data_IF_351162653410
#
_entry.id   IF_351162653410
#
_cell.length_a   1.000
_cell.length_b   1.000
_cell.length_c   1.000
_cell.angle_alpha   90.00
_cell.angle_beta   90.00
_cell.angle_gamma   90.00
#
_symmetry.space_group_name_H-M   'P 1'
#
loop_
_entity.id
_entity.type
_entity.pdbx_description
1 polymer ?
#
# COMPACT_ATOMS: atom_id res chain seq x y z
N UNK A 1 19.36 44.67 34.12
CA UNK A 1 20.06 43.21 32.77
C UNK A 1 21.17 43.91 32.52
N UNK A 2 22.18 43.10 32.60
CA UNK A 2 24.01 43.76 31.69
C UNK A 2 23.43 43.85 30.44
N UNK A 3 24.33 44.36 29.83
CA UNK A 3 24.53 44.95 28.28
C UNK A 3 24.45 43.34 27.68
N UNK A 4 25.42 42.28 28.23
CA UNK A 4 25.52 40.92 28.11
C UNK A 4 24.27 39.85 27.70
N UNK A 5 23.19 40.49 28.79
CA UNK A 5 21.50 39.79 28.69
C UNK A 5 20.78 40.05 27.81
N UNK A 6 21.29 41.44 27.90
CA UNK A 6 20.11 42.39 26.55
C UNK A 6 20.24 41.78 25.41
N UNK A 7 22.01 42.10 24.81
CA UNK A 7 22.54 41.09 23.74
C UNK A 7 21.80 39.61 23.73
N UNK A 8 22.19 38.74 24.62
CA UNK A 8 21.89 37.19 24.21
C UNK A 8 20.15 36.95 24.23
N UNK A 9 19.95 38.20 25.27
CA UNK A 9 17.96 37.88 24.41
C UNK A 9 17.58 38.37 23.15
N UNK A 10 18.11 39.61 22.89
CA UNK A 10 18.03 40.25 21.49
C UNK A 10 18.09 38.86 20.29
N UNK A 11 19.67 38.60 20.33
CA UNK A 11 19.96 37.57 19.41
C UNK A 11 19.32 36.20 19.48
N UNK A 12 18.69 35.72 20.63
CA UNK A 12 17.52 34.45 20.83
C UNK A 12 16.12 34.83 20.23
N UNK A 13 15.46 36.08 20.21
CA UNK A 13 14.35 36.73 20.00
C UNK A 13 15.25 36.51 18.31
N UNK A 14 16.09 37.15 17.71
CA UNK A 14 15.96 37.30 15.94
C UNK A 14 15.91 36.23 15.14
N UNK A 15 17.32 34.63 16.22
CA UNK A 15 16.90 33.94 15.53
C UNK A 15 15.96 32.85 15.83
N UNK A 16 14.98 32.84 16.56
CA UNK A 16 13.68 31.92 16.77
C UNK A 16 12.59 33.10 15.48
N UNK A 17 12.90 34.15 15.61
CA UNK A 17 12.12 34.50 14.41
C UNK A 17 12.18 34.37 12.84
N UNK A 18 13.76 34.08 12.78
CA UNK A 18 14.08 33.91 11.64
C UNK A 18 13.68 32.22 10.99
N UNK A 19 13.94 31.31 12.38
CA UNK A 19 13.61 30.08 11.93
C UNK A 19 12.26 30.18 11.67
N UNK A 20 11.85 30.74 12.50
CA UNK A 20 9.77 30.61 12.06
C UNK A 20 9.33 31.50 10.93
N UNK A 21 10.50 32.53 10.56
CA UNK A 21 9.78 32.82 8.62
C UNK A 21 10.44 31.93 8.11
N UNK A 22 11.29 30.91 8.07
CA UNK A 22 12.18 30.34 7.07
C UNK A 22 11.44 29.07 7.34
N UNK A 23 11.11 28.27 8.05
CA UNK A 23 10.03 27.12 8.14
C UNK A 23 8.70 27.50 7.25
N UNK A 24 7.85 28.73 7.64
CA UNK A 24 6.76 29.09 7.30
C UNK A 24 7.02 29.28 5.89
N UNK A 25 7.77 30.26 5.12
CA UNK A 25 8.49 30.28 4.06
C UNK A 25 8.60 29.35 3.46
N UNK A 26 8.97 27.71 4.08
CA UNK A 26 9.24 26.43 3.16
C UNK A 26 8.01 25.79 3.11
N UNK A 27 7.43 26.02 4.03
CA UNK A 27 5.80 25.29 4.02
C UNK A 27 4.71 25.77 2.86
N UNK A 28 5.00 27.15 2.66
CA UNK A 28 4.22 27.84 1.59
C UNK A 28 4.85 27.42 0.41
N UNK A 29 6.35 27.10 0.15
CA UNK A 29 7.50 26.53 -0.91
C UNK A 29 6.67 25.34 -1.35
N UNK A 30 6.89 25.43 -2.34
CA UNK A 30 6.78 23.89 -3.46
C UNK A 30 8.14 23.18 -4.03
N UNK A 31 8.71 23.53 -2.63
CA UNK A 31 10.78 23.17 -3.06
C UNK A 31 10.61 21.65 -2.15
N UNK A 32 9.53 21.15 -1.65
CA UNK A 32 9.57 19.65 -1.26
C UNK A 32 8.26 18.78 -2.11
N UNK A 33 8.89 17.89 -2.34
CA UNK A 33 8.17 16.83 -3.32
C UNK A 33 7.63 15.64 -2.37
N UNK A 34 6.59 15.57 -2.43
CA UNK A 34 5.77 14.36 -1.96
C UNK A 34 5.25 13.14 -2.46
N UNK A 35 5.65 13.45 -3.80
CA UNK A 35 5.71 12.36 -4.76
C UNK A 35 6.25 11.03 -3.75
N UNK A 36 5.44 9.73 -4.09
CA UNK A 36 6.41 8.57 -3.16
C UNK A 36 7.45 8.02 -3.89
N UNK A 37 7.39 8.31 -5.27
CA UNK A 37 8.86 7.75 -6.15
C UNK A 37 9.99 8.31 -5.50
N UNK A 38 10.11 9.81 -5.17
CA UNK A 38 11.13 10.52 -4.95
C UNK A 38 12.06 10.40 -3.36
N UNK A 39 12.18 9.70 -2.83
CA UNK A 39 13.07 9.71 -1.54
C UNK A 39 13.32 10.85 -0.50
N UNK A 40 12.68 11.26 0.48
CA UNK A 40 13.25 12.35 1.15
C UNK A 40 14.56 12.65 1.27
N UNK A 41 15.20 13.44 1.55
CA UNK A 41 16.60 14.08 1.88
C UNK A 41 17.39 12.34 2.56
N UNK A 42 18.81 12.17 1.94
CA UNK A 42 19.27 11.20 2.74
C UNK A 42 19.61 10.68 3.95
N UNK A 43 19.65 12.03 4.77
CA UNK A 43 19.95 12.29 5.90
C UNK A 43 18.78 11.86 6.83
N UNK A 44 17.36 12.57 6.03
CA UNK A 44 16.25 12.48 6.71
C UNK A 44 15.64 10.96 6.34
N UNK A 45 16.25 10.12 5.26
CA UNK A 45 15.73 9.10 5.09
C UNK A 45 16.67 8.20 6.04
N UNK A 46 17.24 8.23 6.04
CA UNK A 46 18.27 7.62 7.13
C UNK A 46 17.86 7.59 8.62
N UNK A 47 17.86 9.47 9.06
CA UNK A 47 16.88 9.14 10.68
C UNK A 47 16.00 8.60 10.95
N UNK A 48 14.99 8.81 9.70
CA UNK A 48 13.14 8.26 9.64
C UNK A 48 13.58 6.79 10.10
N UNK A 49 14.70 6.25 9.46
CA UNK A 49 14.40 4.46 9.60
C UNK A 49 15.16 4.44 10.77
N UNK A 50 16.63 4.69 11.25
CA UNK A 50 17.32 4.44 12.42
C UNK A 50 16.07 4.67 13.67
N UNK A 51 14.85 6.09 13.86
CA UNK A 51 13.97 6.19 14.33
C UNK A 51 12.90 4.90 14.28
N UNK A 52 12.83 4.66 13.40
CA UNK A 52 11.77 3.65 13.53
C UNK A 52 12.36 1.98 13.73
N UNK A 53 12.84 1.61 13.43
CA UNK A 53 13.47 0.27 13.94
C UNK A 53 13.92 0.24 15.23
N UNK A 54 14.63 1.51 15.68
CA UNK A 54 14.52 1.50 17.23
C UNK A 54 13.33 1.61 17.96
N UNK A 55 12.05 2.40 17.68
CA UNK A 55 11.04 2.46 17.70
C UNK A 55 10.16 1.04 17.86
N UNK A 56 9.87 0.00 16.68
CA UNK A 56 9.64 -1.18 16.38
C UNK A 56 10.87 -2.52 17.83
N UNK A 57 11.68 -2.29 17.25
CA UNK A 57 12.67 -3.28 18.31
C UNK A 57 12.61 -2.93 20.35
N UNK A 58 12.25 -1.78 19.98
CA UNK A 58 11.57 -1.72 21.98
C UNK A 58 10.44 -1.57 22.17
N UNK A 59 9.45 -1.98 21.33
CA UNK A 59 7.87 -1.98 21.60
C UNK A 59 7.89 -3.99 21.59
N UNK A 60 8.43 -4.14 19.80
CA UNK A 60 8.68 -5.79 19.63
C UNK A 60 8.85 -6.31 21.33
N UNK A 61 10.51 -6.21 22.14
CA UNK A 61 10.33 -6.82 23.00
C UNK A 61 9.61 -7.09 23.95
N UNK A 62 8.53 -6.29 23.99
CA UNK A 62 7.40 -6.63 25.22
C UNK A 62 6.65 -7.87 24.98
N UNK A 63 6.75 -8.60 23.85
CA UNK A 63 5.36 -9.38 22.97
C UNK A 63 6.19 -11.03 23.23
N UNK A 64 5.56 -11.91 24.20
CA UNK A 64 6.23 -13.05 23.95
C UNK A 64 5.96 -14.19 22.89
N UNK A 65 6.66 -14.85 22.22
CA UNK A 65 6.70 -15.15 21.08
C UNK A 65 6.27 -16.53 21.78
N UNK A 66 5.18 -17.43 20.80
CA UNK A 66 4.58 -18.63 21.32
C UNK A 66 5.25 -19.18 20.81
N UNK A 67 5.10 -20.88 20.85
CA UNK A 67 5.50 -22.36 20.33
C UNK A 67 4.93 -22.16 18.59
N UNK A 68 5.54 -21.72 17.61
CA UNK A 68 5.27 -21.46 16.51
C UNK A 68 5.33 -22.70 15.12
N UNK A 69 5.76 -23.89 16.45
CA UNK A 69 6.20 -25.13 15.97
C UNK A 69 5.23 -25.81 15.33
N UNK A 70 3.86 -25.48 15.66
CA UNK A 70 2.80 -26.17 15.16
C UNK A 70 2.02 -26.08 14.09
N UNK A 71 2.26 -27.32 13.40
CA UNK A 71 1.83 -27.05 11.67
C UNK A 71 0.94 -26.73 11.10
N UNK A 72 -0.13 -26.68 12.42
CA UNK A 72 -1.61 -26.00 11.57
C UNK A 72 -1.51 -24.01 11.34
N UNK A 73 -0.83 -23.36 12.16
CA UNK A 73 -0.33 -22.16 12.30
C UNK A 73 0.45 -22.20 10.97
N UNK A 74 1.56 -22.93 10.53
CA UNK A 74 2.10 -22.40 9.30
C UNK A 74 0.81 -22.77 7.94
N UNK A 75 -0.04 -23.60 8.08
CA UNK A 75 -1.21 -23.89 6.94
C UNK A 75 -1.61 -22.55 6.87
N UNK A 76 -1.89 -22.29 8.63
CA UNK A 76 -3.43 -21.06 7.70
C UNK A 76 -2.54 -19.57 7.53
N UNK A 77 -0.99 -19.99 8.53
CA UNK A 77 -0.35 -18.49 7.91
C UNK A 77 -0.36 -18.06 6.82
N UNK A 78 0.42 -19.47 5.49
CA UNK A 78 0.25 -19.15 4.18
C UNK A 78 -0.89 -18.67 3.59
N UNK A 79 -2.10 -19.38 3.07
CA UNK A 79 -3.29 -18.57 3.09
C UNK A 79 -3.24 -17.20 3.12
N UNK A 80 -3.17 -16.82 4.21
CA UNK A 80 -3.21 -15.55 4.50
C UNK A 80 -1.83 -14.50 4.16
N UNK A 81 -0.44 -15.38 3.72
CA UNK A 81 0.44 -14.42 3.47
C UNK A 81 0.06 -13.97 1.72
N UNK A 82 0.16 -15.60 1.15
CA UNK A 82 -0.89 -15.17 -0.57
C UNK A 82 -1.41 -14.27 -0.24
N UNK A 83 -2.97 -13.86 0.11
CA UNK A 83 -3.50 -13.28 -0.24
C UNK A 83 -3.54 -11.55 0.43
N UNK A 84 -2.75 -11.75 1.25
CA UNK A 84 -2.57 -10.27 1.87
C UNK A 84 -0.63 -9.52 1.53
N UNK A 85 -0.07 -10.90 1.56
CA UNK A 85 1.39 -10.04 2.04
C UNK A 85 1.95 -10.45 0.22
N UNK A 86 1.91 -11.27 -0.37
CA UNK A 86 2.98 -11.70 -0.91
C UNK A 86 2.90 -10.80 -2.05
N UNK A 87 1.64 -9.95 -2.19
CA UNK A 87 1.65 -9.06 -3.41
C UNK A 87 2.76 -7.89 -3.33
N UNK A 88 3.18 -7.49 -2.02
CA UNK A 88 3.98 -6.51 -1.65
C UNK A 88 5.66 -7.05 -1.49
N UNK A 89 5.56 -8.23 -0.45
CA UNK A 89 6.77 -8.84 -0.44
C UNK A 89 7.21 -10.05 -0.63
N UNK A 90 6.57 -10.78 -1.90
CA UNK A 90 6.96 -11.67 -2.44
C UNK A 90 6.74 -13.17 -2.03
N UNK A 91 6.69 -13.66 -2.86
CA UNK A 91 6.38 -15.31 -2.77
C UNK A 91 8.09 -15.63 -3.12
N UNK A 92 8.37 -17.16 -2.76
CA UNK A 92 9.62 -17.66 -3.31
C UNK A 92 9.63 -17.25 -4.54
N UNK A 93 10.61 -17.30 -5.44
CA UNK A 93 10.78 -17.14 -6.99
C UNK A 93 11.14 -16.10 -7.46
N UNK A 94 10.14 -14.83 -7.21
CA UNK A 94 9.93 -13.73 -7.43
C UNK A 94 10.93 -12.81 -6.98
N UNK A 95 11.43 -12.07 -8.21
CA UNK A 95 11.91 -10.98 -8.07
C UNK A 95 11.38 -9.66 -7.15
N UNK A 96 10.23 -9.37 -8.34
CA UNK A 96 9.82 -8.10 -8.45
C UNK A 96 8.04 -8.25 -8.21
N UNK A 97 7.08 -7.22 -7.95
CA UNK A 97 5.70 -6.94 -8.38
C UNK A 97 5.70 -5.62 -8.83
N UNK A 98 4.75 -5.00 -9.77
CA UNK A 98 4.13 -3.96 -9.99
C UNK A 98 4.20 -2.92 -8.17
N UNK A 99 3.46 -3.76 -7.14
CA UNK A 99 3.04 -3.37 -6.08
C UNK A 99 4.41 -3.19 -5.48
N UNK A 100 5.72 -4.11 -5.01
CA UNK A 100 6.65 -4.07 -4.60
C UNK A 100 7.46 -3.14 -4.64
N UNK A 101 7.56 -2.53 -6.21
CA UNK A 101 8.21 -1.32 -7.02
C UNK A 101 7.73 0.11 -6.56
N UNK A 102 6.16 0.00 -6.50
CA UNK A 102 5.90 1.39 -6.37
C UNK A 102 5.64 1.84 -5.34
N UNK A 103 6.14 0.97 -3.62
CA UNK A 103 5.81 0.96 -2.85
C UNK A 103 7.37 2.45 -2.10
N UNK A 104 7.32 3.13 -1.19
CA UNK A 104 8.35 3.80 -0.76
C UNK A 104 7.89 3.93 0.98
N UNK A 105 8.93 3.01 1.95
CA UNK A 105 9.98 2.49 1.59
C UNK A 105 9.73 1.26 0.56
N UNK A 106 10.70 0.72 -0.32
CA UNK A 106 10.05 -0.31 -0.58
C UNK A 106 10.34 -1.59 -0.05
N UNK A 107 9.22 -2.08 0.09
CA UNK A 107 9.00 -3.56 1.16
C UNK A 107 10.09 -4.45 1.04
N UNK A 108 10.79 -5.57 2.19
CA UNK A 108 11.39 -6.37 1.59
C UNK A 108 11.22 -7.33 1.16
N UNK A 109 11.66 -8.46 0.39
CA UNK A 109 11.41 -9.81 -0.25
C UNK A 109 11.47 -10.31 1.14
N UNK A 110 10.28 -11.00 1.56
CA UNK A 110 10.32 -11.99 2.90
C UNK A 110 10.25 -13.37 2.46
N UNK A 111 10.58 -13.75 1.33
CA UNK A 111 10.61 -15.08 0.70
C UNK A 111 12.42 -15.62 0.94
N UNK A 112 13.22 -14.13 1.00
CA UNK A 112 14.63 -14.31 0.87
C UNK A 112 15.46 -13.93 2.18
N UNK A 113 14.41 -13.70 2.91
CA UNK A 113 15.19 -12.88 4.50
C UNK A 113 14.42 -13.49 5.50
N UNK A 114 15.06 -13.61 6.62
CA UNK A 114 14.32 -14.15 8.40
C UNK A 114 14.25 -12.64 8.68
N UNK A 115 12.95 -13.01 9.16
CA UNK A 115 12.50 -11.73 10.55
C UNK A 115 12.14 -12.39 11.79
N UNK A 116 13.26 -11.53 12.75
CA UNK A 116 12.82 -11.74 13.69
C UNK A 116 11.35 -11.96 14.14
N UNK A 117 10.53 -12.98 14.95
CA UNK A 117 9.49 -13.09 15.25
C UNK A 117 8.52 -12.46 16.13
N UNK A 118 9.20 -11.42 17.12
CA UNK A 118 8.37 -10.51 18.08
C UNK A 118 8.84 -9.47 17.13
N UNK A 119 9.82 -8.90 15.95
CA UNK A 119 9.36 -7.91 15.43
C UNK A 119 8.42 -7.94 14.03
N UNK A 120 8.28 -8.89 13.62
CA UNK A 120 7.53 -9.37 12.89
C UNK A 120 6.03 -9.59 13.04
N UNK A 121 5.73 -9.88 13.97
CA UNK A 121 4.38 -9.82 14.61
C UNK A 121 3.88 -8.15 15.39
N UNK A 122 4.79 -7.44 15.58
CA UNK A 122 4.17 -5.86 16.11
C UNK A 122 4.43 -5.12 14.74
N UNK A 123 4.88 -5.92 13.60
CA UNK A 123 4.90 -5.31 12.44
C UNK A 123 3.65 -5.54 11.51
N UNK A 124 3.51 -6.56 11.22
CA UNK A 124 1.84 -7.10 11.16
C UNK A 124 0.95 -6.63 11.50
N UNK A 125 0.71 -6.50 12.88
CA UNK A 125 -0.18 -6.27 14.13
C UNK A 125 -0.48 -4.87 13.54
N UNK A 126 0.84 -3.75 13.77
CA UNK A 126 0.80 -1.71 13.63
C UNK A 126 0.93 -1.52 12.52
N UNK A 127 1.56 -2.07 11.29
CA UNK A 127 1.98 -1.47 10.02
C UNK A 127 2.86 -0.62 10.37
N UNK A 128 3.65 -0.38 9.64
CA UNK A 128 4.80 0.85 9.23
C UNK A 128 4.20 2.31 9.23
N UNK A 129 4.38 3.24 9.99
CA UNK A 129 3.41 4.71 9.37
C UNK A 129 4.82 5.27 8.38
N UNK A 130 3.45 5.47 7.25
CA UNK A 130 3.92 6.51 5.98
C UNK A 130 4.97 5.38 5.23
N UNK A 131 4.37 4.08 5.04
CA UNK A 131 5.30 3.03 4.35
C UNK A 131 4.18 1.72 3.33
N UNK A 132 3.15 2.43 3.24
CA UNK A 132 2.10 1.77 2.36
C UNK A 132 1.58 -0.08 3.31
N UNK A 133 2.38 -0.63 4.32
CA UNK A 133 2.41 -1.42 5.46
C UNK A 133 1.19 -0.97 6.41
N UNK A 134 -0.22 -1.95 6.21
CA UNK A 134 -1.48 -1.54 6.57
C UNK A 134 -1.05 -2.31 8.16
N UNK A 135 -1.95 -1.94 9.14
CA UNK A 135 -1.93 -2.19 10.57
C UNK A 135 -3.36 -3.36 10.69
N UNK A 136 -2.34 -4.31 10.40
CA UNK A 136 -3.55 -5.84 10.46
C UNK A 136 -4.37 -6.01 11.55
N UNK A 137 -3.71 -5.53 12.76
CA UNK A 137 -4.30 -6.00 13.90
C UNK A 137 -5.44 -4.89 14.39
N UNK A 138 -6.12 -4.27 13.33
CA UNK A 138 -7.54 -3.99 13.32
C UNK A 138 -8.05 -4.37 12.58
N UNK A 139 -8.13 -5.61 11.88
CA UNK A 139 -8.65 -6.66 10.81
C UNK A 139 -8.50 -8.30 11.18
N UNK A 140 -7.65 -8.46 12.36
CA UNK A 140 -6.94 -9.49 12.31
C UNK A 140 -6.83 -9.68 14.08
N UNK A 141 -6.99 -10.68 14.87
CA UNK A 141 -6.71 -10.99 15.51
C UNK A 141 -5.07 -11.65 15.92
N UNK A 142 -4.60 -11.68 17.35
CA UNK A 142 -3.36 -11.74 17.53
C UNK A 142 -2.82 -13.73 17.44
N UNK A 143 -3.94 -14.29 17.41
CA UNK A 143 -3.57 -16.17 16.99
C UNK A 143 -3.11 -16.05 15.60
N UNK A 144 -4.06 -14.98 14.91
CA UNK A 144 -4.03 -14.94 13.16
C UNK A 144 -2.32 -14.49 12.44
N UNK A 145 -2.40 -13.29 13.73
CA UNK A 145 -0.85 -12.65 13.09
C UNK A 145 0.28 -13.48 13.77
N UNK A 146 0.01 -14.39 14.74
CA UNK A 146 1.02 -15.24 15.61
C UNK A 146 1.31 -16.53 13.74
N UNK A 147 0.01 -16.89 13.36
CA UNK A 147 -0.15 -18.08 12.01
C UNK A 147 0.71 -17.72 11.24
N UNK A 148 0.79 -16.16 11.00
CA UNK A 148 1.44 -15.38 9.87
C UNK A 148 3.70 -15.76 10.13
N UNK A 149 3.34 -14.96 11.70
CA UNK A 149 4.74 -14.93 12.09
C UNK A 149 5.34 -16.61 11.62
N UNK A 150 4.34 -17.70 12.36
CA UNK A 150 5.02 -19.11 12.41
C UNK A 150 5.63 -19.53 10.64
N UNK A 151 4.26 -18.72 9.31
CA UNK A 151 4.77 -19.17 8.28
C UNK A 151 5.93 -18.61 7.98
N UNK A 152 6.39 -17.21 7.96
CA UNK A 152 7.41 -16.29 7.87
C UNK A 152 8.34 -17.18 8.95
N UNK A 153 9.15 -17.68 9.30
CA UNK A 153 9.72 -18.31 9.95
C UNK A 153 10.24 -19.74 8.90
N UNK A 154 9.34 -20.24 8.20
CA UNK A 154 9.20 -21.26 7.15
C UNK A 154 9.91 -21.07 5.54
N UNK A 155 8.79 -19.38 5.39
CA UNK A 155 8.95 -19.59 3.64
C UNK A 155 10.64 -19.20 3.23
N UNK A 156 11.42 -18.48 4.04
CA UNK A 156 12.79 -18.42 3.54
C UNK A 156 13.46 -19.52 3.06
N UNK A 157 12.95 -20.87 3.31
CA UNK A 157 13.10 -22.52 3.24
C UNK A 157 12.41 -22.96 2.12
N UNK A 158 11.61 -22.44 2.01
CA UNK A 158 10.38 -22.68 0.64
C UNK A 158 10.95 -22.66 -0.71
N UNK A 159 10.76 -23.38 -1.92
CA UNK A 159 10.61 -23.02 -2.84
C UNK A 159 9.20 -23.25 -3.55
N UNK A 160 9.02 -22.74 -5.23
CA UNK A 160 7.87 -22.28 -5.03
C UNK A 160 6.82 -23.68 -5.21
N UNK A 161 7.01 -24.85 -5.54
CA UNK A 161 6.32 -26.18 -4.64
C UNK A 161 6.27 -26.41 -3.80
N UNK A 162 6.73 -26.29 -2.55
CA UNK A 162 6.03 -26.20 -1.00
C UNK A 162 5.49 -24.89 -0.91
N UNK A 163 5.46 -24.05 -1.20
CA UNK A 163 5.08 -22.74 -1.15
C UNK A 163 2.96 -22.65 -1.36
N UNK A 164 3.28 -23.51 -2.90
CA UNK A 164 2.04 -23.79 -3.17
C UNK A 164 0.95 -24.74 -3.00
N UNK A 165 2.07 -25.24 -2.26
CA UNK A 165 1.37 -26.80 -1.87
C UNK A 165 0.65 -26.32 -0.30
N UNK A 166 1.64 -25.93 0.49
CA UNK A 166 1.23 -24.80 1.69
C UNK A 166 0.19 -23.77 1.68
N UNK A 167 -0.12 -23.17 0.75
CA UNK A 167 -1.07 -22.18 0.67
C UNK A 167 -2.29 -23.10 -0.17
N UNK A 168 -1.93 -24.10 -1.27
CA UNK A 168 -3.72 -25.32 -1.35
C UNK A 168 -3.78 -25.73 -0.41
N UNK A 169 -3.33 -25.93 1.04
CA UNK A 169 -3.63 -26.68 2.22
C UNK A 169 -4.51 -25.94 2.86
N UNK A 170 -4.58 -24.61 2.80
CA UNK A 170 -4.87 -23.68 4.11
C UNK A 170 -6.69 -23.17 3.57
N UNK A 171 -6.67 -23.79 2.51
CA UNK A 171 -8.25 -23.28 2.10
C UNK A 171 -8.50 -22.04 1.75
N UNK A 172 -7.48 -21.45 1.80
CA UNK A 172 -7.75 -19.74 1.50
C UNK A 172 -7.25 -18.82 2.60
N UNK A 173 -7.77 -17.50 2.89
CA UNK A 173 -7.42 -16.65 3.41
C UNK A 173 -8.61 -16.83 4.48
N UNK A 174 -8.40 -16.87 6.02
CA UNK A 174 -9.41 -16.83 6.91
C UNK A 174 -8.51 -16.59 8.34
N UNK A 175 -9.22 -15.50 8.92
CA UNK A 175 -8.80 -14.82 10.28
C UNK A 175 -10.22 -14.50 11.49
N UNK A 176 -9.85 -15.01 12.48
CA UNK A 176 -11.25 -14.72 13.43
C UNK A 176 -11.54 -12.99 13.21
N UNK A 177 -12.95 -12.84 12.33
CA UNK A 177 -13.45 -11.43 12.31
C UNK A 177 -13.87 -10.90 11.40
N UNK A 178 -13.94 -12.09 9.71
CA UNK A 178 -14.19 -12.09 8.99
C UNK A 178 -15.66 -13.24 9.70
N UNK A 179 -17.08 -12.70 9.17
CA UNK A 179 -17.84 -13.63 9.18
C UNK A 179 -18.13 -14.44 7.76
N UNK A 180 -18.01 -15.40 7.51
CA UNK A 180 -17.82 -15.92 6.35
C UNK A 180 -18.68 -15.44 5.52
N UNK A 181 -19.06 -14.38 4.53
CA UNK A 181 -20.30 -14.15 3.23
C UNK A 181 -19.77 -16.03 2.34
N UNK A 182 -20.33 -16.72 2.94
CA UNK A 182 -20.43 -18.26 2.10
C UNK A 182 -21.52 -17.16 0.72
N UNK A 183 -20.35 -17.11 -0.49
CA UNK A 183 -21.39 -17.02 -1.70
C UNK A 183 -20.81 -17.97 -2.53
N UNK A 184 -21.74 -19.17 -2.56
CA UNK A 184 -21.78 -20.11 -3.59
C UNK A 184 -22.77 -19.06 -4.92
N UNK A 185 -22.20 -18.82 -5.62
CA UNK A 185 -22.41 -18.29 -6.47
C UNK A 185 -23.03 -19.48 -7.80
N UNK A 186 -23.87 -19.85 -7.20
CA UNK A 186 -25.21 -20.53 -8.29
C UNK A 186 -26.14 -19.64 -9.19
N UNK A 187 -26.24 -19.62 -10.52
CA UNK A 187 -26.74 -19.02 -11.21
C UNK A 187 -28.43 -18.64 -11.10
N UNK A 188 -28.54 -17.81 -11.99
CA UNK A 188 -29.63 -16.95 -12.07
C UNK A 188 -30.88 -16.45 -12.03
N UNK A 189 -31.18 -15.41 -12.61
CA UNK A 189 -32.79 -14.77 -11.78
C UNK A 189 -32.96 -13.72 -12.05
N UNK A 190 -33.17 -13.11 -13.18
CA UNK A 190 -33.75 -11.84 -13.93
C UNK A 190 -35.05 -10.68 -13.22
N UNK A 191 -34.95 -10.14 -12.68
CA UNK A 191 -35.92 -8.73 -12.75
C UNK A 191 -35.56 -7.54 -12.21
N UNK A 192 -35.55 -6.19 -12.95
CA UNK A 192 -36.93 -6.02 -14.02
C UNK A 192 -37.02 -4.42 -12.83
N UNK A 193 -36.12 -3.36 -13.80
CA UNK A 193 -36.29 -1.92 -13.35
C UNK A 193 -36.55 -1.06 -14.71
N UNK A 194 -37.71 -1.13 -15.63
CA UNK A 194 -37.88 -0.09 -16.40
C UNK A 194 -37.51 1.30 -15.64
N UNK A 195 -37.12 2.04 -16.37
CA UNK A 195 -37.48 3.54 -17.07
C UNK A 195 -37.30 4.35 -18.29
N UNK A 196 -38.01 4.96 -18.72
CA UNK A 196 -38.12 5.35 -19.99
C UNK A 196 -37.61 6.42 -20.39
N UNK A 197 -37.12 6.80 -21.47
CA UNK A 197 -36.82 7.50 -22.30
C UNK A 197 -36.64 9.55 -21.80
N UNK A 198 -35.97 10.05 -22.63
CA UNK A 198 -36.29 10.76 -23.95
C UNK A 198 -35.42 10.56 -24.77
N UNK A 199 -35.74 10.30 -26.49
CA UNK A 199 -35.38 9.98 -27.51
C UNK A 199 -34.25 11.52 -28.49
N UNK A 200 -33.28 11.01 -28.34
CA UNK A 200 -32.46 11.40 -29.84
C UNK A 200 -31.73 11.00 -30.75
N UNK A 201 -32.19 10.39 -32.27
CA UNK A 201 -31.70 9.88 -33.10
C UNK A 201 -30.22 10.46 -33.71
N UNK A 202 -29.36 9.99 -33.65
CA UNK A 202 -28.74 10.31 -35.57
C UNK A 202 -27.86 8.53 -35.29
N UNK A 203 -27.82 7.79 -36.29
CA UNK A 203 -27.22 6.85 -36.56
C UNK A 203 -25.42 6.84 -36.96
N UNK A 204 -24.59 6.16 -36.67
CA UNK A 204 -23.09 6.32 -36.97
C UNK A 204 -22.58 4.94 -35.97
N UNK A 205 -22.34 4.25 -37.26
CA UNK A 205 -21.59 2.85 -36.97
C UNK A 205 -20.69 2.79 -35.82
N UNK A 206 -20.92 2.53 -34.67
CA UNK A 206 -20.00 1.79 -33.80
C UNK A 206 -19.25 0.67 -33.71
N UNK A 207 -18.53 0.14 -34.27
CA UNK A 207 -18.37 -1.76 -34.57
C UNK A 207 -17.80 -1.78 -32.65
N UNK A 208 -18.79 -2.84 -32.40
CA UNK A 208 -18.40 -3.02 -30.75
C UNK A 208 -16.99 -4.15 -31.29
N UNK A 209 -15.71 -3.89 -30.53
CA UNK A 209 -14.64 -4.75 -30.76
C UNK A 209 -14.54 -5.76 -29.61
N UNK A 210 -14.79 -6.95 -30.29
CA UNK A 210 -15.06 -8.16 -29.65
C UNK A 210 -13.16 -9.18 -29.61
N UNK A 211 -12.79 -9.41 -28.33
CA UNK A 211 -11.37 -10.32 -28.50
C UNK A 211 -11.92 -11.40 -27.49
N UNK A 212 -11.06 -12.77 -27.88
CA UNK A 212 -11.41 -13.37 -27.54
C UNK A 212 -9.97 -14.26 -26.95
N UNK A 213 -9.88 -14.19 -25.60
CA UNK A 213 -8.42 -14.32 -24.50
C UNK A 213 -7.81 -15.80 -24.64
N UNK A 214 -6.40 -16.19 -24.20
CA UNK A 214 -5.99 -17.84 -24.39
C UNK A 214 -6.82 -18.87 -23.58
N UNK A 215 -7.77 -18.50 -22.58
CA UNK A 215 -8.35 -19.41 -22.26
C UNK A 215 -10.01 -19.85 -22.30
N UNK A 216 -9.79 -19.17 -23.87
CA UNK A 216 -11.72 -19.21 -24.85
C UNK A 216 -12.16 -18.13 -24.64
N UNK A 217 -12.28 -17.32 -23.21
CA UNK A 217 -13.28 -16.23 -22.65
C UNK A 217 -13.69 -14.85 -23.96
N UNK A 218 -14.48 -14.61 -24.26
CA UNK A 218 -15.03 -13.78 -25.22
C UNK A 218 -15.21 -12.78 -24.63
N UNK A 219 -14.84 -11.64 -24.72
CA UNK A 219 -15.94 -10.13 -23.98
C UNK A 219 -15.45 -8.95 -24.78
N UNK A 220 -16.68 -8.28 -25.12
CA UNK A 220 -16.97 -7.01 -25.70
C UNK A 220 -16.82 -5.67 -24.90
N UNK A 221 -16.19 -4.98 -25.28
CA UNK A 221 -16.34 -3.14 -24.64
C UNK A 221 -16.60 -2.17 -25.48
N UNK A 222 -16.97 -1.34 -25.47
CA UNK A 222 -17.47 -0.71 -26.04
C UNK A 222 -16.38 0.84 -26.41
N UNK A 223 -16.15 1.45 -27.67
CA UNK A 223 -14.35 1.88 -27.97
C UNK A 223 -14.13 3.05 -27.02
N UNK A 224 -12.82 2.97 -26.92
CA UNK A 224 -11.93 3.64 -26.19
C UNK A 224 -12.62 5.16 -27.01
N UNK A 225 -12.65 6.48 -26.17
CA UNK A 225 -12.51 7.57 -26.55
C UNK A 225 -11.38 7.74 -27.15
N UNK A 226 -11.39 8.50 -28.76
CA UNK A 226 -10.12 9.00 -29.57
C UNK A 226 -9.50 10.50 -28.78
N UNK A 227 -8.41 10.57 -28.24
CA UNK A 227 -7.64 11.73 -27.82
C UNK A 227 -7.51 12.35 -28.77
N UNK A 228 -8.16 13.77 -29.48
CA UNK A 228 -8.17 14.72 -30.17
C UNK A 228 -7.40 15.66 -29.51
N UNK A 229 -5.64 15.87 -29.86
CA UNK A 229 -4.88 16.83 -29.87
C UNK A 229 -5.77 18.15 -30.38
N UNK A 230 -5.84 19.20 -29.15
CA UNK A 230 -6.31 20.96 -30.21
C UNK A 230 -5.98 21.85 -29.67
N UNK A 231 -4.77 22.20 -30.29
CA UNK A 231 -4.03 23.74 -29.26
C UNK A 231 -4.89 24.54 -29.65
N UNK A 232 -5.33 25.73 -29.00
CA UNK A 232 -6.43 27.09 -29.34
C UNK A 232 -4.77 28.16 -29.34
N UNK A 233 -5.55 28.97 -30.90
CA UNK A 233 -4.96 29.55 -31.73
C UNK A 233 -4.90 30.71 -30.51
N UNK A 234 -4.10 31.67 -31.29
CA UNK A 234 -4.23 33.44 -30.24
C UNK A 234 -5.54 34.38 -31.46
N UNK A 235 -5.81 35.57 -31.00
CA UNK A 235 -6.46 36.64 -30.92
C UNK A 235 -7.12 37.15 -30.12
N UNK A 236 -6.66 38.05 -29.54
CA UNK A 236 -6.71 39.50 -29.72
C UNK A 236 -8.05 40.57 -30.04
N UNK A 237 -8.15 41.23 -28.71
CA UNK A 237 -9.20 42.22 -28.86
C UNK A 237 -9.20 42.70 -27.52
N UNK A 238 -8.76 44.00 -26.75
CA UNK A 238 -8.94 45.64 -26.72
C UNK A 238 -10.01 45.58 -25.48
N UNK A 239 -9.37 46.16 -24.09
CA UNK A 239 -10.07 47.23 -23.33
C UNK A 239 -11.43 47.60 -23.45
N UNK A 240 -11.99 47.33 -21.86
CA UNK A 240 -11.95 49.24 -21.32
C UNK A 240 -12.45 48.34 -19.86
N UNK A 241 -12.08 49.70 -18.96
CA UNK A 241 -12.73 49.78 -17.75
C UNK A 241 -13.63 50.16 -17.47
N UNK A 242 -14.62 50.68 -15.93
CA UNK A 242 -13.80 51.44 -15.09
C UNK A 242 -13.80 50.48 -13.67
#
# INVERSE_FOLDING_TARGET
MSSTTKIAVTTAVVVCLTAAASAGLFAVSSLYNFAADEPHFPWVSATLEMMRERSIDTRAAKFVVPDLSEPGRVVQGAGNYAAMCASCHLAPGAESSELSRGLYPQPPNLSKQKVDSAHAFWVIKHGVKASGMPAWGRSMDDESIWNLVAFLQKLPQMDDPQYDQAVGSSGGHSHAGEHEAGGQDAGHGTEGHVMEGPTHSEEAQTAIQTHTHANGKVHTHPPAPSMHQGRPASAGATASHP
#
